data_IF_875590289910
#
_entry.id   IF_875590289910
#
_cell.length_a   1.000
_cell.length_b   1.000
_cell.length_c   1.000
_cell.angle_alpha   90.00
_cell.angle_beta   90.00
_cell.angle_gamma   90.00
#
_symmetry.space_group_name_H-M   'P 1'
#
loop_
_entity.id
_entity.type
_entity.pdbx_description
1 polymer ?
#
# COMPACT_ATOMS: atom_id res chain seq x y z
N UNK A 1 16.29 -12.57 -14.53
CA UNK A 1 15.70 -13.34 -15.87
C UNK A 1 14.73 -12.33 -17.01
N UNK A 2 13.71 -11.38 -16.17
CA UNK A 2 13.18 -11.15 -17.40
C UNK A 2 14.02 -9.57 -17.61
N UNK A 3 14.97 -9.02 -16.85
CA UNK A 3 15.99 -8.22 -17.90
C UNK A 3 16.96 -8.36 -18.76
N UNK A 4 17.24 -10.12 -18.29
CA UNK A 4 18.55 -10.72 -19.52
C UNK A 4 17.54 -10.61 -20.80
N UNK A 5 16.17 -11.34 -20.64
CA UNK A 5 15.19 -11.01 -21.76
C UNK A 5 14.97 -10.10 -22.66
N UNK A 6 14.96 -8.88 -21.86
CA UNK A 6 14.23 -7.55 -22.11
C UNK A 6 15.60 -6.76 -23.04
N UNK A 7 17.43 -7.00 -22.42
CA UNK A 7 18.16 -6.74 -23.20
C UNK A 7 18.61 -7.53 -24.09
N UNK A 8 18.23 -9.00 -24.23
CA UNK A 8 18.07 -9.77 -25.33
C UNK A 8 17.87 -9.60 -26.66
N UNK A 9 16.51 -8.92 -26.53
CA UNK A 9 15.85 -7.71 -27.63
C UNK A 9 15.86 -6.66 -27.92
N UNK A 10 16.65 -5.80 -27.11
CA UNK A 10 16.27 -4.81 -27.14
C UNK A 10 17.50 -3.84 -26.79
N UNK A 11 18.33 -2.90 -27.10
CA UNK A 11 19.31 -1.86 -26.51
C UNK A 11 18.36 -0.71 -25.90
N UNK A 12 18.09 -1.49 -24.64
CA UNK A 12 17.61 -0.18 -23.46
C UNK A 12 18.04 -0.08 -22.56
N UNK A 13 17.76 1.10 -21.54
CA UNK A 13 18.19 0.98 -20.58
C UNK A 13 16.85 0.39 -19.52
N UNK A 14 16.84 -0.39 -18.78
CA UNK A 14 15.80 -0.62 -17.69
C UNK A 14 15.93 -0.17 -15.94
N UNK A 15 14.87 0.81 -15.94
CA UNK A 15 14.80 0.82 -14.38
C UNK A 15 13.78 -0.66 -13.59
N UNK A 16 14.52 -0.55 -12.81
CA UNK A 16 13.93 -1.30 -11.53
C UNK A 16 13.38 -1.03 -10.35
N UNK A 17 11.81 -0.32 -10.17
CA UNK A 17 11.33 0.60 -9.15
C UNK A 17 10.82 -0.71 -8.06
N UNK A 18 11.22 -0.44 -7.00
CA UNK A 18 10.89 -1.44 -6.00
C UNK A 18 10.05 -0.62 -4.76
N UNK A 19 8.88 -0.44 -4.46
CA UNK A 19 8.52 0.15 -3.21
C UNK A 19 8.36 -1.07 -1.84
N UNK A 20 8.47 -0.42 -0.59
CA UNK A 20 8.15 -1.18 0.54
C UNK A 20 6.83 -1.64 0.34
N UNK A 21 6.28 -2.49 1.17
CA UNK A 21 4.97 -3.22 1.82
C UNK A 21 4.90 -2.55 2.95
N UNK A 22 3.63 -1.44 2.45
CA UNK A 22 2.75 -0.42 3.57
C UNK A 22 1.33 -0.74 3.70
N UNK A 23 1.05 -1.58 4.69
CA UNK A 23 -0.13 -2.02 4.79
C UNK A 23 -1.13 -1.02 5.09
N UNK A 24 -2.23 -1.11 4.12
CA UNK A 24 -3.02 0.13 3.92
C UNK A 24 -4.81 -0.28 4.52
N UNK A 25 -5.67 0.36 5.33
CA UNK A 25 -6.74 0.53 5.72
C UNK A 25 -7.36 0.10 4.45
N UNK A 26 -8.83 -0.57 5.03
CA UNK A 26 -9.38 -1.44 3.61
C UNK A 26 -9.41 -1.95 2.64
N UNK A 27 -8.18 -2.57 3.05
CA UNK A 27 -7.47 -3.62 1.75
C UNK A 27 -6.95 -5.06 2.17
N UNK A 28 -7.38 -5.96 1.84
CA UNK A 28 -7.01 -7.51 2.50
C UNK A 28 -6.07 -7.62 2.65
N UNK A 29 -4.54 -6.92 2.51
CA UNK A 29 -3.85 -6.82 3.39
C UNK A 29 -3.46 -6.03 4.89
N UNK A 30 -4.46 -5.53 5.10
CA UNK A 30 -4.52 -4.39 6.34
C UNK A 30 -4.31 -4.85 7.70
N UNK A 31 -4.05 -6.81 7.90
CA UNK A 31 -3.51 -6.74 8.76
C UNK A 31 -2.36 -7.49 8.69
N UNK A 32 -1.74 -7.32 7.97
CA UNK A 32 0.06 -7.77 7.76
C UNK A 32 0.87 -6.89 8.62
N UNK A 33 1.90 -7.29 9.18
CA UNK A 33 2.58 -6.67 9.83
C UNK A 33 3.86 -5.83 8.62
N UNK A 34 4.29 -4.53 9.02
CA UNK A 34 5.16 -4.04 7.87
C UNK A 34 6.33 -4.83 8.06
N UNK A 35 6.97 -4.84 7.50
CA UNK A 35 8.69 -5.12 7.85
C UNK A 35 9.86 -4.36 8.76
N UNK A 36 10.52 -4.32 9.37
CA UNK A 36 11.79 -3.85 10.54
C UNK A 36 12.25 -2.87 9.41
N UNK A 37 12.16 -1.57 9.85
CA UNK A 37 13.33 -0.53 9.08
C UNK A 37 14.43 -1.21 8.65
N UNK A 38 15.48 -2.07 9.38
CA UNK A 38 16.52 -2.73 9.38
C UNK A 38 16.15 -3.97 8.42
N UNK A 39 14.81 -4.55 8.34
CA UNK A 39 14.95 -5.61 7.15
C UNK A 39 14.74 -5.21 6.21
N UNK A 40 14.12 -4.14 5.70
CA UNK A 40 13.93 -3.20 4.68
C UNK A 40 15.05 -2.93 3.75
N UNK A 41 16.04 -2.13 5.04
CA UNK A 41 17.37 -1.33 4.21
C UNK A 41 18.39 -2.91 4.30
N UNK A 42 18.42 -3.82 4.43
CA UNK A 42 19.12 -5.49 4.34
C UNK A 42 18.67 -5.49 3.15
N UNK A 43 17.20 -5.98 2.24
CA UNK A 43 16.41 -6.14 1.59
C UNK A 43 16.87 -5.13 0.29
N UNK A 44 16.79 -3.91 0.60
CA UNK A 44 17.29 -3.48 -0.52
C UNK A 44 18.72 -3.41 -0.65
N UNK A 45 19.30 -3.53 0.72
CA UNK A 45 20.68 -3.52 -0.23
C UNK A 45 21.02 -4.72 -0.72
N UNK A 46 20.68 -5.93 -0.13
CA UNK A 46 20.25 -7.23 -1.47
C UNK A 46 20.04 -6.94 -2.76
N UNK A 47 19.35 -5.94 -3.03
CA UNK A 47 18.68 -6.03 -4.42
C UNK A 47 19.89 -4.70 -5.02
N UNK A 48 20.41 -4.11 -4.64
CA UNK A 48 21.19 -2.90 -4.81
C UNK A 48 22.52 -3.94 -5.13
N UNK A 49 23.12 -4.85 -4.58
CA UNK A 49 24.07 -5.54 -4.83
C UNK A 49 23.69 -6.92 -6.32
N UNK A 50 22.76 -7.38 -6.38
CA UNK A 50 22.28 -7.63 -7.39
C UNK A 50 22.05 -6.73 -8.61
N UNK A 51 21.43 -5.43 -8.80
CA UNK A 51 21.65 -4.89 -10.07
C UNK A 51 23.17 -3.89 -10.04
N UNK A 52 23.71 -4.18 -10.30
CA UNK A 52 25.27 -4.02 -10.61
C UNK A 52 25.57 -3.65 -12.07
N UNK A 53 24.55 -4.11 -12.90
CA UNK A 53 24.66 -3.15 -14.54
C UNK A 53 24.44 -2.07 -14.66
N UNK A 54 25.43 -1.36 -15.54
CA UNK A 54 25.43 -0.22 -15.38
C UNK A 54 23.66 0.30 -16.54
N UNK A 55 23.54 -0.68 -16.85
CA UNK A 55 21.84 -0.19 -17.76
C UNK A 55 20.87 -0.34 -16.89
N UNK A 56 21.16 -1.37 -15.77
CA UNK A 56 20.08 -0.96 -14.98
C UNK A 56 19.87 0.07 -13.75
N UNK A 57 18.94 0.90 -13.49
CA UNK A 57 18.69 2.13 -12.86
C UNK A 57 18.20 0.81 -11.56
N UNK A 58 18.16 0.79 -9.97
CA UNK A 58 17.50 0.55 -9.20
C UNK A 58 17.30 1.86 -8.49
N UNK A 59 15.52 1.85 -8.11
CA UNK A 59 14.79 3.00 -7.22
C UNK A 59 14.09 2.44 -6.15
N UNK A 60 14.04 2.60 -5.26
CA UNK A 60 13.39 2.75 -4.18
C UNK A 60 13.16 3.71 -2.76
N UNK A 61 11.74 3.22 -2.36
CA UNK A 61 11.34 4.11 -1.49
C UNK A 61 12.28 4.15 0.01
N UNK A 62 12.52 5.26 0.47
CA UNK A 62 13.11 5.15 1.56
C UNK A 62 12.79 3.99 2.71
N UNK A 63 13.17 3.31 3.61
CA UNK A 63 12.61 2.57 4.22
C UNK A 63 12.44 3.68 5.69
N UNK A 64 12.59 4.29 5.91
CA UNK A 64 12.25 5.33 7.49
C UNK A 64 11.00 5.90 7.02
N UNK A 65 10.83 6.27 5.57
CA UNK A 65 10.02 7.28 5.44
C UNK A 65 8.15 6.32 4.98
N UNK A 66 8.88 4.76 4.53
CA UNK A 66 8.18 3.75 4.44
C UNK A 66 7.60 3.47 5.91
N UNK A 67 8.10 3.63 6.87
CA UNK A 67 7.77 3.24 7.96
C UNK A 67 6.73 4.18 8.99
N UNK A 68 7.27 5.63 8.67
CA UNK A 68 6.45 6.53 8.97
C UNK A 68 4.76 6.47 9.08
N UNK A 69 5.22 6.27 7.21
CA UNK A 69 3.73 6.42 6.54
C UNK A 69 2.37 4.77 7.31
N UNK A 70 2.83 3.69 7.34
CA UNK A 70 2.83 2.66 7.51
C UNK A 70 2.03 3.16 9.05
N UNK A 71 3.01 3.58 9.92
CA UNK A 71 2.87 4.13 11.57
C UNK A 71 1.10 5.01 11.62
N UNK A 72 1.23 5.95 10.66
CA UNK A 72 0.29 7.30 10.48
C UNK A 72 -0.74 6.55 9.87
N UNK A 73 -0.73 5.38 8.68
CA UNK A 73 -1.83 5.34 8.09
C UNK A 73 -2.44 3.42 8.79
N UNK A 74 -1.86 3.28 9.93
CA UNK A 74 -2.88 1.86 10.81
C UNK A 74 -2.60 3.02 12.26
N UNK A 75 -3.00 4.03 12.57
CA UNK A 75 -2.30 5.06 13.61
C UNK A 75 -3.85 4.76 13.96
N UNK A 76 -4.37 5.11 15.12
CA UNK A 76 -5.49 5.47 16.12
C UNK A 76 -5.49 7.68 16.59
N UNK A 77 -6.03 7.54 17.15
CA UNK A 77 -6.29 9.42 17.38
C UNK A 77 -5.63 9.35 18.29
N UNK A 78 -4.45 8.28 19.18
CA UNK A 78 -3.27 8.99 19.92
C UNK A 78 -2.12 9.58 19.12
N UNK A 79 -2.22 9.04 17.84
CA UNK A 79 -1.25 9.58 16.90
C UNK A 79 -1.29 11.24 16.88
N UNK A 80 -2.58 12.03 17.27
CA UNK A 80 -2.73 13.37 16.89
C UNK A 80 -1.81 13.80 18.53
N UNK A 81 -1.52 13.66 18.78
CA UNK A 81 -0.41 14.13 20.20
C UNK A 81 0.49 13.73 19.92
N UNK A 82 1.50 13.19 18.69
CA UNK A 82 2.48 13.24 18.18
C UNK A 82 3.02 13.93 16.99
N UNK A 83 2.01 13.96 16.10
CA UNK A 83 1.68 14.52 15.06
C UNK A 83 1.66 16.71 15.36
N UNK A 84 1.25 16.81 16.70
CA UNK A 84 0.88 17.83 17.08
C UNK A 84 2.62 18.24 17.21
N UNK A 85 3.31 17.43 18.50
CA UNK A 85 4.33 17.41 18.63
C UNK A 85 5.26 17.73 17.35
N UNK A 86 5.33 17.15 16.71
CA UNK A 86 6.32 16.71 15.44
C UNK A 86 6.37 17.64 14.82
N UNK A 87 5.11 18.69 14.46
CA UNK A 87 4.64 20.02 13.90
C UNK A 87 5.67 21.38 15.20
N UNK A 88 5.24 21.30 16.00
CA UNK A 88 6.00 22.28 17.06
C UNK A 88 7.27 22.04 16.83
N UNK A 89 8.32 20.91 16.55
CA UNK A 89 9.20 20.62 16.17
C UNK A 89 10.36 20.78 15.03
N UNK A 90 9.16 21.77 14.20
CA UNK A 90 9.20 21.80 12.87
C UNK A 90 9.24 20.54 12.30
N UNK A 91 8.96 19.66 12.19
CA UNK A 91 8.59 18.70 10.80
C UNK A 91 7.30 19.12 10.45
N UNK A 92 7.85 19.87 9.59
CA UNK A 92 6.71 20.20 8.04
C UNK A 92 7.86 20.22 6.64
N UNK A 93 6.93 19.80 5.44
CA UNK A 93 7.21 19.12 4.40
C UNK A 93 7.67 17.95 4.20
N UNK A 94 7.38 16.54 4.92
CA UNK A 94 7.97 15.47 5.38
C UNK A 94 8.31 14.65 4.27
N UNK A 95 7.27 14.93 3.28
CA UNK A 95 7.20 14.47 2.12
C UNK A 95 8.22 14.29 1.21
N UNK A 96 8.80 15.95 1.12
CA UNK A 96 10.60 16.28 0.90
C UNK A 96 11.27 15.41 1.65
N UNK A 97 12.18 14.77 0.98
CA UNK A 97 13.32 13.80 1.41
C UNK A 97 14.34 14.91 2.40
N UNK A 98 14.84 16.61 1.88
CA UNK A 98 15.73 17.58 2.16
C UNK A 98 14.94 17.93 3.85
N UNK A 99 13.56 17.27 3.97
CA UNK A 99 13.06 18.06 5.17
C UNK A 99 12.64 16.94 6.09
N UNK A 100 12.35 15.81 5.48
CA UNK A 100 12.11 15.25 6.42
C UNK A 100 13.29 14.20 7.63
N UNK A 101 12.90 14.01 8.29
CA UNK A 101 13.64 14.25 9.68
C UNK A 101 13.18 12.86 10.94
N UNK A 102 13.56 11.54 10.56
CA UNK A 102 13.31 10.52 11.11
C UNK A 102 13.34 10.67 12.72
N UNK A 103 14.60 11.01 13.20
CA UNK A 103 14.85 10.90 14.24
C UNK A 103 14.14 11.58 15.00
N UNK A 104 14.14 13.12 14.86
CA UNK A 104 12.61 13.96 15.37
C UNK A 104 11.45 13.31 15.40
N UNK A 105 10.83 12.75 14.51
CA UNK A 105 9.66 11.80 14.56
C UNK A 105 9.77 10.33 15.73
N UNK A 106 10.81 9.93 15.74
CA UNK A 106 11.17 8.67 17.07
C UNK A 106 10.79 9.47 18.19
N UNK A 107 11.64 10.27 18.29
CA UNK A 107 11.91 11.44 19.52
C UNK A 107 10.32 11.79 20.09
N UNK A 108 9.53 12.55 19.40
CA UNK A 108 8.27 12.88 19.44
C UNK A 108 7.27 11.66 19.94
N UNK A 109 7.52 10.54 19.42
CA UNK A 109 6.75 9.51 19.88
C UNK A 109 7.23 8.60 21.23
N UNK A 110 8.12 8.85 21.34
CA UNK A 110 9.23 8.43 22.75
C UNK A 110 8.13 9.22 24.28
N UNK A 111 8.51 10.62 23.62
CA UNK A 111 7.76 12.00 24.74
C UNK A 111 6.48 11.83 24.54
N UNK A 112 6.00 11.20 23.59
CA UNK A 112 4.27 10.81 23.81
C UNK A 112 4.14 9.56 24.59
N UNK A 113 5.14 8.57 24.97
CA UNK A 113 4.80 7.35 25.41
C UNK A 113 4.11 6.47 24.46
N UNK A 114 4.35 6.79 23.57
CA UNK A 114 3.62 5.72 21.89
C UNK A 114 4.61 4.61 21.59
N UNK A 115 4.43 3.69 21.49
CA UNK A 115 5.45 3.22 21.20
C UNK A 115 5.02 2.91 18.90
N UNK A 116 5.33 3.17 18.30
CA UNK A 116 5.01 3.39 16.92
C UNK A 116 5.34 1.89 16.15
N UNK A 117 5.91 0.80 16.90
CA UNK A 117 5.95 -0.53 16.50
C UNK A 117 4.85 -1.01 16.53
N UNK A 118 3.94 -1.00 17.17
CA UNK A 118 2.30 -1.59 17.54
C UNK A 118 1.83 -1.12 16.45
N UNK A 119 1.85 -0.30 15.86
CA UNK A 119 1.14 0.48 14.78
C UNK A 119 1.96 -0.43 12.91
N UNK A 120 3.08 -0.29 13.00
CA UNK A 120 3.85 -0.80 11.82
C UNK A 120 4.06 -1.89 12.03
N UNK A 121 4.46 -2.47 12.93
CA UNK A 121 4.86 -3.85 12.53
C UNK A 121 4.44 -5.27 13.60
N UNK A 122 3.04 -4.48 14.15
CA UNK A 122 2.17 -5.60 14.61
C UNK A 122 1.38 -6.35 13.44
N UNK A 123 1.74 -7.61 13.75
CA UNK A 123 -0.03 -8.39 12.58
C UNK A 123 -1.05 -8.03 13.63
N UNK A 124 -2.47 -7.82 13.24
CA UNK A 124 -3.40 -7.43 13.67
C UNK A 124 -3.87 -8.68 13.05
N UNK A 125 -4.90 -9.07 13.87
CA UNK A 125 -5.89 -9.76 14.25
C UNK A 125 -6.87 -9.58 13.11
N UNK A 126 -7.65 -10.97 12.23
CA UNK A 126 -8.92 -10.53 10.99
C UNK A 126 -10.18 -9.83 11.70
N UNK A 127 -10.31 -10.43 13.24
CA UNK A 127 -11.47 -10.05 13.79
C UNK A 127 -11.46 -9.32 14.90
N UNK A 128 -10.04 -8.35 15.21
CA UNK A 128 -10.00 -6.94 15.69
C UNK A 128 -10.61 -5.79 15.18
N UNK A 129 -10.57 -5.14 15.87
CA UNK A 129 -11.22 -3.82 16.34
C UNK A 129 -10.55 -3.23 15.60
N UNK A 130 -10.26 -2.47 14.36
CA UNK A 130 -9.32 -1.23 13.77
C UNK A 130 -10.15 0.15 13.87
N UNK A 131 -9.16 0.81 13.78
CA UNK A 131 -9.16 2.72 14.51
C UNK A 131 -10.07 2.88 13.33
N UNK A 132 -10.01 2.37 11.95
CA UNK A 132 -10.73 2.84 10.61
C UNK A 132 -12.36 2.36 10.25
N UNK A 133 -12.54 1.30 11.40
CA UNK A 133 -13.40 0.41 11.31
C UNK A 133 -14.76 1.21 11.34
N UNK A 134 -15.09 2.51 12.17
CA UNK A 134 -16.39 3.60 12.12
C UNK A 134 -16.38 4.41 10.72
N UNK A 135 -15.43 3.74 9.29
CA UNK A 135 -15.73 4.49 7.90
C UNK A 135 -16.26 3.87 7.48
N UNK A 136 -17.20 3.60 6.65
CA UNK A 136 -17.50 3.00 5.82
C UNK A 136 -17.33 3.56 4.22
N UNK A 137 -16.43 2.45 3.44
CA UNK A 137 -16.15 2.62 1.90
C UNK A 137 -16.43 2.02 1.23
N UNK A 138 -17.64 1.02 1.26
CA UNK A 138 -18.46 0.36 0.63
C UNK A 138 -17.80 -0.98 0.40
N UNK A 139 -16.66 -1.40 0.68
CA UNK A 139 -16.16 -3.08 0.85
C UNK A 139 -16.59 -3.18 2.14
N UNK A 140 -17.18 -4.41 2.06
CA UNK A 140 -17.17 -5.15 3.36
C UNK A 140 -16.12 -5.38 4.16
N UNK A 141 -15.95 -6.01 5.28
CA UNK A 141 -15.28 -6.24 6.43
C UNK A 141 -14.55 -7.91 6.04
N UNK A 142 -16.07 -8.71 5.78
CA UNK A 142 -15.76 -10.25 5.22
C UNK A 142 -15.64 -10.51 4.31
N UNK A 143 -15.81 -9.27 2.98
CA UNK A 143 -15.31 -9.59 1.60
C UNK A 143 -13.20 -9.26 1.61
N UNK A 144 -12.93 -8.89 2.89
CA UNK A 144 -11.75 -8.40 2.65
C UNK A 144 -10.89 -9.62 3.36
N UNK A 145 -12.00 -10.60 4.49
CA UNK A 145 -11.37 -11.62 5.09
C UNK A 145 -10.92 -12.39 4.01
N UNK A 146 -12.23 -12.43 3.12
CA UNK A 146 -12.08 -13.50 1.95
C UNK A 146 -10.83 -13.28 1.08
N UNK A 147 -11.01 -12.29 0.59
CA UNK A 147 -9.70 -12.02 -0.20
C UNK A 147 -8.28 -12.05 0.38
N UNK A 148 -8.03 -11.91 1.55
CA UNK A 148 -6.80 -12.18 2.52
C UNK A 148 -6.69 -13.97 2.40
N UNK A 149 -7.71 -14.41 3.01
CA UNK A 149 -7.33 -15.89 2.79
C UNK A 149 -7.66 -16.57 1.57
N UNK A 150 -7.81 -16.13 0.27
CA UNK A 150 -6.99 -16.52 -1.25
C UNK A 150 -5.89 -15.55 -1.14
N UNK A 151 -5.62 -15.04 -0.99
CA UNK A 151 -4.14 -14.59 -0.93
C UNK A 151 -3.24 -15.46 -0.10
N UNK A 152 -3.75 -15.94 0.85
CA UNK A 152 -2.47 -16.72 1.75
C UNK A 152 -2.67 -18.16 1.06
N UNK A 153 -3.44 -18.42 0.17
CA UNK A 153 -3.27 -19.35 -0.75
C UNK A 153 -3.15 -19.50 -2.12
N UNK A 154 -2.32 -18.09 -2.12
CA UNK A 154 -1.92 -18.01 -3.78
C UNK A 154 -3.02 -17.91 -4.89
N UNK A 155 -4.15 -17.76 -4.20
CA UNK A 155 -5.29 -17.90 -5.55
C UNK A 155 -5.54 -16.45 -5.75
N UNK A 156 -6.21 -15.96 -6.75
CA UNK A 156 -6.39 -14.44 -7.71
C UNK A 156 -7.79 -15.09 -7.38
N UNK A 157 -8.53 -13.66 -7.19
CA UNK A 157 -9.79 -13.33 -7.45
C UNK A 157 -10.12 -12.48 -8.96
N UNK A 158 -11.36 -12.59 -9.75
CA UNK A 158 -11.34 -12.29 -11.17
C UNK A 158 -11.93 -11.31 -11.18
N UNK A 159 -11.36 -10.16 -12.23
CA UNK A 159 -12.27 -8.95 -12.65
C UNK A 159 -13.23 -8.97 -12.69
N UNK A 160 -14.15 -8.25 -11.58
CA UNK A 160 -15.65 -8.35 -11.99
C UNK A 160 -16.22 -7.29 -13.27
N UNK A 161 -15.76 -6.31 -13.94
CA UNK A 161 -15.31 -5.73 -15.04
C UNK A 161 -16.04 -7.02 -16.38
N UNK A 162 -15.14 -7.96 -16.09
CA UNK A 162 -15.45 -8.88 -17.37
C UNK A 162 -16.15 -10.96 -16.62
N UNK A 163 -16.24 -10.42 -15.44
CA UNK A 163 -16.86 -11.61 -15.08
C UNK A 163 -18.21 -11.43 -13.96
N UNK A 164 -18.53 -12.58 -13.40
CA UNK A 164 -19.69 -12.46 -12.22
C UNK A 164 -19.43 -11.56 -11.15
N UNK A 165 -19.67 -11.08 -11.04
CA UNK A 165 -19.98 -9.72 -8.93
C UNK A 165 -19.06 -10.79 -7.99
N UNK A 166 -17.84 -10.66 -7.34
CA UNK A 166 -17.40 -10.95 -6.60
C UNK A 166 -18.05 -10.71 -4.90
N UNK A 167 -18.71 -10.04 -5.09
CA UNK A 167 -19.77 -9.79 -3.44
C UNK A 167 -19.01 -8.86 -3.18
N UNK A 168 -17.96 -7.88 -3.34
CA UNK A 168 -17.62 -6.81 -2.57
C UNK A 168 -18.46 -6.03 -1.57
N UNK A 169 -18.98 -5.82 -2.07
CA UNK A 169 -21.11 -4.68 -1.40
C UNK A 169 -20.94 -3.48 -2.15
N UNK A 170 -19.35 -2.73 -2.86
CA UNK A 170 -19.64 -1.54 -2.92
C UNK A 170 -20.76 -1.16 -4.10
N UNK A 171 -20.98 -1.68 -4.93
CA UNK A 171 -21.77 -1.14 -6.16
C UNK A 171 -23.33 -0.95 -5.21
N UNK A 172 -23.70 -2.04 -4.72
CA UNK A 172 -25.42 -2.01 -3.86
C UNK A 172 -25.34 -0.60 -2.87
N UNK A 173 -23.77 -0.99 -1.91
CA UNK A 173 -24.36 -0.06 -0.73
C UNK A 173 -23.85 1.25 -1.07
N UNK A 174 -23.23 1.81 -2.51
CA UNK A 174 -22.55 2.92 -2.76
C UNK A 174 -23.99 3.29 -4.03
N UNK A 175 -24.87 2.41 -4.47
CA UNK A 175 -25.79 2.64 -5.10
C UNK A 175 -25.17 3.38 -6.48
N UNK A 176 -24.26 2.52 -7.11
CA UNK A 176 -23.16 2.75 -7.97
C UNK A 176 -22.96 1.45 -8.89
N UNK A 177 -22.66 2.05 -10.51
CA UNK A 177 -22.87 1.20 -10.92
C UNK A 177 -21.17 1.43 -12.04
N UNK A 178 -21.10 0.19 -12.20
CA UNK A 178 -19.52 -0.63 -13.54
C UNK A 178 -19.83 0.24 -14.37
N UNK A 179 -19.36 1.15 -15.05
CA UNK A 179 -19.21 1.61 -16.06
C UNK A 179 -17.77 1.87 -16.77
N UNK A 180 -17.37 1.02 -17.63
CA UNK A 180 -16.34 1.13 -18.36
C UNK A 180 -16.79 2.48 -19.73
N UNK A 181 -15.58 3.68 -18.98
CA UNK A 181 -15.46 4.70 -20.10
C UNK A 181 -15.01 4.08 -21.21
N UNK A 182 -15.38 3.78 -22.51
CA UNK A 182 -14.03 3.91 -23.42
C UNK A 182 -14.45 5.00 -24.05
N UNK A 183 -13.26 5.74 -24.93
CA UNK A 183 -13.33 7.16 -24.95
C UNK A 183 -14.35 6.82 -26.78
N UNK A 184 -15.02 7.09 -27.10
CA UNK A 184 -16.01 7.18 -28.16
C UNK A 184 -14.51 7.24 -29.20
N UNK A 185 -14.19 5.95 -29.46
CA UNK A 185 -13.31 5.49 -30.72
C UNK A 185 -14.24 5.80 -31.95
N UNK A 186 -13.83 6.56 -32.91
CA UNK A 186 -15.47 6.08 -33.90
C UNK A 186 -15.61 5.15 -34.65
N UNK A 187 -16.52 4.63 -34.32
CA UNK A 187 -16.79 2.70 -34.93
C UNK A 187 -16.94 1.81 -33.72
N UNK A 188 -16.80 2.03 -32.51
CA UNK A 188 -16.51 1.28 -31.47
C UNK A 188 -17.73 1.30 -30.66
N UNK A 189 -18.63 0.82 -30.49
CA UNK A 189 -20.16 0.75 -29.54
C UNK A 189 -19.65 0.53 -28.31
N UNK A 190 -20.06 1.75 -27.15
CA UNK A 190 -19.39 1.24 -26.22
C UNK A 190 -20.07 0.06 -25.41
N UNK A 191 -19.34 -1.11 -25.09
CA UNK A 191 -19.60 -2.15 -24.32
C UNK A 191 -19.41 -1.76 -22.93
N UNK A 192 -21.15 -2.16 -22.08
CA UNK A 192 -21.51 -2.25 -20.60
C UNK A 192 -20.70 -3.65 -20.14
N UNK A 193 -19.98 -3.81 -19.68
CA UNK A 193 -19.44 -4.94 -19.20
C UNK A 193 -20.48 -5.00 -17.85
N UNK A 194 -20.84 -4.61 -17.60
CA UNK A 194 -21.79 -5.43 -16.91
C UNK A 194 -23.15 -5.45 -17.15
N UNK A 195 -23.76 -6.72 -17.33
CA UNK A 195 -25.55 -7.04 -17.01
C UNK A 195 -26.02 -7.71 -15.62
N UNK A 196 -26.47 -7.21 -14.98
CA UNK A 196 -27.30 -7.40 -13.63
C UNK A 196 -27.61 -8.90 -14.24
N UNK A 197 -27.46 -10.05 -13.68
CA UNK A 197 -28.27 -11.33 -13.53
C UNK A 197 -28.95 -11.17 -12.49
#
# INVERSE_FOLDING_TARGET
DLYHEIRGKYDCRVTVSVSSFVPKPFTPFQWMPQCSVAEIERKQQYLKDLFRDKHIKYAYHDAKTGYLEAVLARGDRQLGKVILKAWKKGCTYDSWTEFFNYDKWIECFHECNIDPDLYANRPRNEFEQEPWDHIDCGVTKDYLRKEWKMAQKGLLTHDCRHLPCNGCAVCPLLDVKLIDHKEDVPGEKAVFIYKQG
#
